data_IF_580778799443
#
_entry.id   IF_580778799443
#
_cell.length_a   1.000
_cell.length_b   1.000
_cell.length_c   1.000
_cell.angle_alpha   90.00
_cell.angle_beta   90.00
_cell.angle_gamma   90.00
#
_symmetry.space_group_name_H-M   'P 1'
#
loop_
_entity.id
_entity.type
_entity.pdbx_description
1 polymer ?
#
# COMPACT_ATOMS: atom_id res chain seq x y z
N UNK A 1 6.50 -10.94 14.89
CA UNK A 1 4.97 -11.48 15.16
C UNK A 1 4.56 -10.39 16.15
N UNK A 2 4.16 -9.35 16.12
CA UNK A 2 2.97 -7.98 16.65
C UNK A 2 2.01 -9.11 17.29
N UNK A 3 1.68 -8.44 18.70
CA UNK A 3 1.13 -8.66 19.86
C UNK A 3 -0.04 -8.02 20.16
N UNK A 4 -1.11 -7.58 20.73
CA UNK A 4 -2.18 -6.92 21.30
C UNK A 4 -1.30 -6.18 22.45
N UNK A 5 -0.55 -6.89 23.21
CA UNK A 5 0.44 -6.35 23.99
C UNK A 5 1.62 -6.13 23.44
N UNK A 6 2.28 -5.41 22.71
CA UNK A 6 3.47 -5.19 22.23
C UNK A 6 3.33 -3.38 22.00
N UNK A 7 4.49 -2.63 23.16
CA UNK A 7 4.21 -1.37 23.43
C UNK A 7 4.47 -0.75 22.00
N UNK A 8 3.76 0.20 21.50
CA UNK A 8 4.71 0.99 20.44
C UNK A 8 5.35 1.77 20.67
N UNK A 9 6.41 1.93 20.10
CA UNK A 9 7.50 2.67 20.33
C UNK A 9 8.01 3.31 19.47
N UNK A 10 8.20 4.96 19.37
CA UNK A 10 8.34 5.72 18.35
C UNK A 10 9.68 5.49 17.50
N UNK A 11 9.76 5.53 16.54
CA UNK A 11 10.73 4.87 15.88
C UNK A 11 12.07 6.01 15.33
N UNK A 12 11.14 7.03 14.93
CA UNK A 12 12.41 8.24 14.37
C UNK A 12 11.62 10.05 14.83
N UNK A 13 12.59 11.09 15.24
CA UNK A 13 11.96 12.24 15.81
C UNK A 13 11.18 12.83 14.25
N UNK A 14 9.87 13.38 14.69
CA UNK A 14 9.38 14.16 13.54
C UNK A 14 8.19 13.67 12.90
N UNK A 15 7.09 14.58 12.26
CA UNK A 15 6.20 14.17 11.99
C UNK A 15 6.23 14.11 10.36
N UNK A 16 5.57 12.98 10.13
CA UNK A 16 5.23 12.39 8.67
C UNK A 16 3.76 12.10 8.78
N UNK A 17 3.29 12.48 7.32
CA UNK A 17 2.01 12.45 6.91
C UNK A 17 1.76 10.86 5.86
N UNK A 18 2.62 10.83 5.28
CA UNK A 18 2.54 9.22 4.73
C UNK A 18 4.10 8.91 4.14
N UNK A 19 3.80 7.92 4.25
CA UNK A 19 5.64 7.56 3.45
C UNK A 19 5.26 5.83 3.18
N UNK A 20 6.40 5.52 2.62
CA UNK A 20 6.69 4.20 2.01
C UNK A 20 7.93 3.06 2.34
N UNK A 21 8.71 2.13 2.13
CA UNK A 21 9.85 1.37 2.32
C UNK A 21 10.19 0.91 0.97
N UNK A 22 11.53 1.20 0.64
CA UNK A 22 12.20 1.07 -0.54
C UNK A 22 13.90 0.27 0.16
N UNK A 23 14.42 -0.83 -0.57
CA UNK A 23 16.23 -0.47 -0.30
C UNK A 23 16.41 -0.37 1.06
N UNK A 24 15.78 -0.79 2.36
CA UNK A 24 16.24 -0.47 3.79
C UNK A 24 16.26 0.79 3.98
N UNK A 25 15.58 1.75 2.85
CA UNK A 25 15.07 3.03 3.50
C UNK A 25 13.48 3.39 3.57
N UNK A 26 13.61 3.89 4.23
CA UNK A 26 11.74 4.50 4.62
C UNK A 26 11.85 6.00 4.08
N UNK A 27 10.73 6.67 3.29
CA UNK A 27 10.57 7.61 2.59
C UNK A 27 9.17 8.28 3.68
N UNK A 28 9.36 9.45 3.21
CA UNK A 28 8.22 10.63 4.50
C UNK A 28 7.92 11.53 3.86
N UNK A 29 6.63 12.02 3.79
CA UNK A 29 6.17 13.13 3.15
C UNK A 29 6.06 14.20 4.85
N UNK A 30 6.23 15.14 5.00
CA UNK A 30 6.47 15.77 6.38
C UNK A 30 5.39 16.60 5.56
N UNK A 31 4.77 17.22 6.86
CA UNK A 31 3.77 18.52 7.07
C UNK A 31 3.67 19.51 5.81
N UNK A 32 5.39 20.07 5.87
CA UNK A 32 5.45 20.94 4.71
C UNK A 32 5.33 20.59 3.00
N UNK A 33 5.05 19.26 2.87
CA UNK A 33 4.86 18.18 1.84
C UNK A 33 6.45 18.39 1.10
N UNK A 34 7.41 18.07 2.07
CA UNK A 34 8.83 18.27 1.46
C UNK A 34 8.67 16.37 1.49
N UNK A 35 10.09 15.71 1.24
CA UNK A 35 10.23 14.46 0.93
C UNK A 35 11.41 14.27 1.57
N UNK A 36 11.35 12.92 3.05
CA UNK A 36 12.41 13.25 3.69
C UNK A 36 12.43 12.08 3.90
N UNK A 37 13.99 11.04 3.90
CA UNK A 37 14.22 9.53 3.94
C UNK A 37 15.31 9.23 5.32
N UNK A 38 15.12 8.05 5.80
CA UNK A 38 16.23 7.61 6.78
C UNK A 38 16.13 6.04 6.84
N UNK A 39 16.87 5.35 6.50
CA UNK A 39 17.53 4.17 6.38
C UNK A 39 17.10 3.91 7.98
N UNK A 40 16.04 2.39 7.78
CA UNK A 40 15.51 1.34 8.45
C UNK A 40 16.49 0.99 9.77
N UNK A 41 17.73 0.66 9.70
CA UNK A 41 18.57 0.55 10.43
C UNK A 41 19.19 1.42 11.52
N UNK A 42 18.98 2.47 10.88
CA UNK A 42 19.54 3.52 12.16
C UNK A 42 17.99 4.71 12.43
N UNK A 43 17.08 4.07 12.57
CA UNK A 43 16.12 4.66 13.02
C UNK A 43 15.85 4.31 14.33
N UNK A 44 15.98 5.63 15.40
CA UNK A 44 15.30 5.83 16.43
C UNK A 44 14.63 6.74 16.99
N UNK A 45 14.23 6.24 18.30
CA UNK A 45 13.36 7.66 19.23
C UNK A 45 14.57 9.15 18.84
N UNK A 46 15.38 9.59 18.54
CA UNK A 46 16.31 10.41 18.70
C UNK A 46 17.18 10.88 17.49
N UNK A 47 16.63 9.97 16.69
CA UNK A 47 17.12 10.59 15.17
C UNK A 47 16.21 11.20 14.39
N UNK A 48 16.75 12.26 13.71
CA UNK A 48 16.00 13.18 13.02
C UNK A 48 16.41 12.70 11.48
N UNK A 49 14.65 12.66 10.69
CA UNK A 49 14.78 12.89 9.10
C UNK A 49 15.81 13.40 8.60
N UNK A 50 16.07 12.84 7.40
CA UNK A 50 16.93 13.86 6.05
C UNK A 50 16.35 13.77 5.27
N UNK A 51 16.54 15.22 4.94
CA UNK A 51 15.58 15.93 3.55
C UNK A 51 16.17 15.33 2.37
N UNK A 52 15.77 14.12 1.67
CA UNK A 52 15.88 14.21 0.43
C UNK A 52 15.29 14.42 -0.56
N UNK A 53 14.13 14.92 -1.00
CA UNK A 53 13.96 15.75 -2.40
C UNK A 53 13.38 17.26 -1.67
N UNK A 54 14.06 18.31 -2.46
CA UNK A 54 13.92 19.12 -2.31
C UNK A 54 12.47 19.81 -2.91
N UNK A 55 12.17 19.39 -4.10
CA UNK A 55 11.06 20.02 -4.43
C UNK A 55 9.94 19.78 -4.76
N UNK A 56 8.95 20.65 -5.15
CA UNK A 56 7.44 20.04 -5.06
C UNK A 56 7.12 19.87 -4.07
N UNK A 57 5.55 20.25 -3.82
CA UNK A 57 5.01 19.54 -2.31
C UNK A 57 3.99 18.11 -2.86
N UNK A 58 4.36 17.32 -1.86
CA UNK A 58 3.60 16.18 -1.66
C UNK A 58 2.60 16.16 -0.90
N UNK A 59 1.32 15.56 -0.56
CA UNK A 59 0.77 14.52 0.48
C UNK A 59 0.61 13.25 0.92
N UNK A 60 1.00 12.32 0.04
CA UNK A 60 1.46 10.85 -0.06
C UNK A 60 2.28 10.91 -1.08
N UNK A 61 2.54 9.57 -0.72
CA UNK A 61 3.88 9.17 -1.37
C UNK A 61 3.57 7.16 -1.80
N UNK A 62 4.10 6.36 -2.87
CA UNK A 62 3.95 5.24 -2.65
C UNK A 62 5.62 4.89 -4.02
N UNK A 63 5.93 3.95 -3.89
CA UNK A 63 7.32 3.21 -4.17
C UNK A 63 7.03 1.95 -5.25
N UNK A 64 7.65 2.03 -6.29
CA UNK A 64 7.03 0.69 -7.64
C UNK A 64 8.76 0.51 -7.08
N UNK A 65 8.52 -0.48 -6.37
CA UNK A 65 10.17 -1.45 -5.75
C UNK A 65 10.96 -2.09 -6.81
N UNK A 66 10.29 -2.59 -7.93
CA UNK A 66 10.89 -3.13 -9.56
C UNK A 66 11.68 -2.41 -10.14
N UNK A 67 11.35 -0.94 -10.01
CA UNK A 67 12.06 0.08 -11.02
C UNK A 67 12.27 1.53 -10.16
N UNK A 68 12.45 1.30 -8.71
CA UNK A 68 13.23 2.34 -7.56
C UNK A 68 11.99 3.41 -8.05
N UNK A 69 11.03 3.43 -8.67
CA UNK A 69 10.42 5.16 -8.82
C UNK A 69 9.16 5.62 -7.37
N UNK A 70 9.75 6.83 -7.27
CA UNK A 70 9.28 6.97 -5.94
C UNK A 70 7.51 7.82 -6.98
N UNK A 71 6.11 7.95 -6.69
CA UNK A 71 5.15 7.95 -7.04
C UNK A 71 4.36 9.54 -5.80
N UNK A 72 3.76 10.33 -6.29
CA UNK A 72 3.14 11.16 -5.31
C UNK A 72 1.95 12.26 -5.35
N UNK A 73 1.21 12.18 -4.02
CA UNK A 73 0.18 13.41 -4.92
C UNK A 73 0.45 14.08 -4.20
N UNK A 74 0.11 15.52 -5.04
CA UNK A 74 0.11 16.96 -4.22
C UNK A 74 -1.55 16.91 -3.51
N UNK A 75 -1.80 17.93 -2.56
CA UNK A 75 -2.26 18.53 -1.94
C UNK A 75 -3.91 19.06 -3.15
N UNK A 76 -3.70 18.92 -4.39
CA UNK A 76 -4.69 18.98 -5.57
C UNK A 76 -5.14 17.28 -5.74
N UNK A 77 -4.52 16.14 -4.93
CA UNK A 77 -5.22 15.34 -5.38
C UNK A 77 -4.62 14.87 -6.86
N UNK A 78 -3.70 15.51 -7.61
CA UNK A 78 -2.50 15.22 -8.57
C UNK A 78 -1.41 14.02 -8.43
N UNK A 79 -1.51 13.41 -9.38
CA UNK A 79 -0.18 12.75 -9.11
C UNK A 79 0.95 12.96 -10.00
N UNK A 80 1.85 12.44 -9.09
CA UNK A 80 3.32 12.94 -9.79
C UNK A 80 4.44 11.41 -9.90
N UNK A 81 5.31 11.45 -10.62
CA UNK A 81 6.44 10.47 -10.71
C UNK A 81 7.94 11.47 -10.61
N UNK A 82 8.79 10.86 -9.44
CA UNK A 82 10.30 11.56 -9.72
C UNK A 82 10.68 11.25 -10.86
N UNK A 83 11.68 12.37 -11.54
CA UNK A 83 12.30 11.85 -12.57
C UNK A 83 13.64 10.84 -12.93
N UNK A 84 13.88 10.61 -11.82
CA UNK A 84 14.88 9.59 -11.09
C UNK A 84 14.77 8.59 -10.07
N UNK A 85 15.03 7.80 -10.10
CA UNK A 85 14.81 6.20 -9.53
C UNK A 85 16.02 6.91 -8.61
N UNK A 86 15.29 5.74 -7.28
CA UNK A 86 15.56 5.82 -5.94
C UNK A 86 17.60 5.42 -6.01
N UNK A 87 18.06 5.09 -6.50
CA UNK A 87 19.05 5.12 -7.14
C UNK A 87 20.07 5.85 -7.13
N UNK A 88 19.27 6.95 -7.90
CA UNK A 88 19.97 7.71 -8.89
C UNK A 88 19.75 9.55 -8.42
N UNK A 89 18.38 9.32 -7.57
CA UNK A 89 17.93 10.79 -6.77
C UNK A 89 18.65 11.57 -5.90
N UNK A 90 18.65 12.85 -6.05
CA UNK A 90 19.30 13.55 -5.66
C UNK A 90 18.51 15.07 -4.95
N UNK A 91 18.71 15.83 -4.30
CA UNK A 91 17.41 17.01 -3.74
C UNK A 91 16.69 17.91 -4.65
N UNK A 92 17.75 17.71 -5.93
CA UNK A 92 17.67 18.39 -6.87
C UNK A 92 16.67 17.81 -8.02
N UNK A 93 16.17 16.38 -7.92
CA UNK A 93 15.18 15.43 -8.75
C UNK A 93 13.84 16.20 -9.08
N UNK A 94 13.98 16.18 -9.89
CA UNK A 94 12.01 16.94 -10.35
C UNK A 94 11.28 16.06 -10.67
N UNK A 95 10.03 16.33 -10.14
CA UNK A 95 8.65 15.56 -10.21
C UNK A 95 8.68 15.67 -11.59
N UNK A 96 7.73 14.81 -12.44
CA UNK A 96 6.59 14.60 -13.85
C UNK A 96 6.06 14.47 -13.40
N UNK A 97 4.83 15.34 -13.99
CA UNK A 97 3.40 15.77 -13.59
C UNK A 97 2.98 14.12 -14.53
N UNK A 98 2.05 13.47 -13.93
CA UNK A 98 1.31 12.27 -14.33
C UNK A 98 0.23 12.76 -14.80
N UNK A 99 -0.59 12.46 -16.07
CA UNK A 99 -1.48 12.89 -16.63
C UNK A 99 -2.50 12.43 -16.45
N UNK A 100 -3.02 12.56 -15.65
CA UNK A 100 -4.56 11.93 -14.36
C UNK A 100 -5.84 12.60 -14.87
N UNK A 101 -6.83 12.00 -15.25
CA UNK A 101 -7.75 13.22 -15.00
C UNK A 101 -9.01 13.00 -13.85
N UNK A 102 -8.20 11.86 -12.97
CA UNK A 102 -9.12 11.74 -11.91
C UNK A 102 -8.72 12.77 -10.60
N UNK A 103 -9.28 12.51 -9.27
CA UNK A 103 -8.38 12.62 -8.17
C UNK A 103 -8.25 11.73 -7.25
N UNK A 104 -7.07 11.93 -6.75
CA UNK A 104 -6.54 10.48 -6.25
C UNK A 104 -6.04 11.12 -4.39
N UNK A 105 -7.09 10.46 -3.87
CA UNK A 105 -7.05 10.71 -2.04
C UNK A 105 -5.66 9.86 -1.48
N UNK A 106 -5.49 8.47 -2.39
CA UNK A 106 -4.73 7.84 -1.24
C UNK A 106 -3.77 7.02 -2.53
N UNK A 107 -2.32 6.46 -1.97
CA UNK A 107 -1.64 5.58 -3.34
C UNK A 107 -0.61 4.98 -2.23
N UNK A 108 -1.52 3.51 -3.14
CA UNK A 108 -0.43 2.05 -3.09
C UNK A 108 0.05 1.88 -4.22
N UNK A 109 1.21 1.17 -4.27
CA UNK A 109 1.92 0.54 -5.16
C UNK A 109 2.02 -1.29 -4.98
N UNK A 110 1.42 -2.32 -5.72
CA UNK A 110 1.83 -3.38 -5.80
C UNK A 110 2.50 -3.88 -7.28
N UNK A 111 3.53 -5.03 -7.00
CA UNK A 111 3.76 -4.91 -8.73
C UNK A 111 3.98 -4.21 -9.09
N UNK A 112 3.24 -4.36 -10.80
CA UNK A 112 3.56 -2.89 -11.73
C UNK A 112 1.87 -2.00 -11.34
N UNK A 113 1.09 -2.82 -10.70
CA UNK A 113 -0.54 -1.90 -10.25
C UNK A 113 -0.23 -0.66 -9.32
N UNK A 114 -0.61 0.64 -9.42
CA UNK A 114 -0.72 1.59 -8.97
C UNK A 114 -2.57 1.57 -8.30
N UNK A 115 -2.81 1.46 -6.85
CA UNK A 115 -4.10 1.74 -6.60
C UNK A 115 -4.12 3.09 -6.00
N UNK A 116 -5.50 3.66 -6.16
CA UNK A 116 -5.82 4.63 -5.72
C UNK A 116 -7.02 4.75 -4.68
N UNK A 117 -7.20 5.54 -4.12
CA UNK A 117 -8.38 6.11 -2.93
C UNK A 117 -9.20 6.95 -4.57
N UNK A 118 -10.12 7.01 -5.35
CA UNK A 118 -10.67 7.75 -6.08
C UNK A 118 -11.35 9.11 -5.39
N UNK A 119 -12.65 9.54 -6.22
CA UNK A 119 -13.57 10.42 -5.72
C UNK A 119 -14.35 9.54 -5.45
N UNK A 120 -15.23 9.84 -4.41
CA UNK A 120 -17.03 9.05 -3.64
C UNK A 120 -15.87 8.12 -2.81
N UNK A 121 -14.69 8.21 -2.79
CA UNK A 121 -14.42 6.90 -1.38
C UNK A 121 -14.08 5.71 -2.58
N UNK A 122 -14.33 5.34 -3.63
CA UNK A 122 -13.89 4.24 -4.20
C UNK A 122 -12.53 3.97 -4.77
N UNK A 123 -12.26 2.55 -4.89
CA UNK A 123 -10.79 1.73 -5.25
C UNK A 123 -11.14 1.95 -6.51
N UNK A 124 -9.39 2.27 -7.04
CA UNK A 124 -8.91 2.11 -8.71
C UNK A 124 -7.66 1.52 -8.78
N UNK A 125 -7.62 0.67 -9.65
CA UNK A 125 -6.29 -0.05 -10.00
C UNK A 125 -5.78 0.48 -11.38
N UNK A 126 -4.66 0.93 -11.81
CA UNK A 126 -4.34 1.11 -13.05
C UNK A 126 -2.51 0.02 -12.98
N UNK A 127 -2.34 -0.67 -14.53
CA UNK A 127 -1.27 -0.54 -14.82
C UNK A 127 0.22 0.35 -15.11
N UNK A 128 1.03 0.47 -14.53
CA UNK A 128 2.11 1.21 -14.24
C UNK A 128 2.31 1.59 -15.56
N UNK A 129 2.51 0.70 -16.45
CA UNK A 129 3.27 0.90 -17.65
C UNK A 129 2.57 1.14 -18.50
N UNK A 130 1.16 1.11 -18.48
CA UNK A 130 0.33 1.79 -19.50
C UNK A 130 -0.24 2.88 -18.92
N UNK A 131 0.32 3.41 -17.79
CA UNK A 131 0.03 4.84 -17.36
C UNK A 131 0.37 6.08 -18.27
N UNK A 132 -0.97 6.69 -18.61
CA UNK A 132 -0.86 8.09 -19.49
C UNK A 132 -1.75 9.05 -19.52
N UNK A 133 -1.87 9.99 -20.47
CA UNK A 133 -2.77 11.14 -19.80
C UNK A 133 -4.44 10.57 -20.37
N UNK A 134 -4.55 9.67 -20.60
CA UNK A 134 -5.73 9.09 -21.35
C UNK A 134 -6.01 7.62 -20.96
N UNK A 135 -5.01 6.87 -20.44
CA UNK A 135 -5.40 5.36 -19.89
C UNK A 135 -6.32 5.57 -18.74
N UNK A 136 -7.15 4.63 -18.92
CA UNK A 136 -8.33 4.15 -18.21
C UNK A 136 -7.66 3.51 -16.67
N UNK A 137 -8.57 4.10 -15.82
CA UNK A 137 -8.47 2.92 -14.51
C UNK A 137 -9.88 2.52 -14.07
N UNK A 138 -9.52 1.29 -13.97
CA UNK A 138 -10.40 0.33 -13.57
C UNK A 138 -11.12 0.28 -12.12
N UNK A 139 -12.25 0.39 -11.89
CA UNK A 139 -12.77 0.21 -10.27
C UNK A 139 -12.78 -0.92 -10.01
N UNK A 140 -12.20 -1.22 -8.87
CA UNK A 140 -12.11 -2.45 -8.33
C UNK A 140 -13.17 -2.85 -6.98
N UNK A 141 -13.33 -1.25 -6.05
CA UNK A 141 -14.33 -1.50 -5.22
C UNK A 141 -14.99 -0.14 -5.29
N UNK A 142 -16.52 -0.54 -4.27
CA UNK A 142 -17.25 1.01 -3.97
C UNK A 142 -16.93 1.44 -2.97
N UNK A 143 -17.71 2.86 -2.73
CA UNK A 143 -17.93 3.84 -1.58
C UNK A 143 -17.34 3.20 -0.36
N UNK A 144 -16.47 4.04 0.81
CA UNK A 144 -16.15 3.69 1.92
C UNK A 144 -14.82 4.10 2.44
N UNK A 145 -14.10 3.50 1.60
CA UNK A 145 -12.54 3.16 1.47
C UNK A 145 -12.04 4.43 2.25
N UNK A 146 -11.35 4.64 3.34
CA UNK A 146 -10.55 5.37 4.02
C UNK A 146 -9.05 5.55 3.64
N UNK A 147 -8.35 4.20 3.52
CA UNK A 147 -6.80 4.72 3.46
C UNK A 147 -6.76 3.25 2.04
N UNK A 148 -5.29 3.41 1.43
CA UNK A 148 -5.34 2.24 0.34
C UNK A 148 -4.09 1.88 0.69
N UNK A 149 -3.62 0.77 1.24
CA UNK A 149 -2.58 -0.33 1.74
C UNK A 149 -2.83 -1.50 0.82
N UNK A 150 -1.70 -1.98 0.35
CA UNK A 150 -1.61 -3.22 -0.62
C UNK A 150 -0.58 -3.94 -0.34
N UNK A 151 -0.46 -4.59 0.92
CA UNK A 151 1.09 -4.92 1.25
C UNK A 151 1.83 -5.93 0.10
N UNK A 152 2.87 -6.03 0.68
CA UNK A 152 3.52 -6.90 0.28
C UNK A 152 3.82 -8.56 0.74
N UNK A 153 2.35 -9.45 0.13
CA UNK A 153 2.40 -10.82 0.47
C UNK A 153 1.86 -11.87 -0.51
N UNK A 154 2.51 -12.79 0.20
CA UNK A 154 1.85 -13.99 -0.79
C UNK A 154 0.43 -13.94 -0.33
N UNK A 155 -0.34 -13.78 -1.30
CA UNK A 155 -1.54 -14.33 -0.73
C UNK A 155 -1.88 -15.78 -0.33
N UNK A 156 -2.43 -16.10 0.75
CA UNK A 156 -2.48 -17.48 0.92
C UNK A 156 -3.70 -18.48 -0.02
N UNK A 157 -3.45 -18.99 -1.31
CA UNK A 157 -4.45 -19.82 -1.74
C UNK A 157 -5.60 -20.68 -1.33
N UNK A 158 -6.31 -20.32 -1.45
CA UNK A 158 -7.26 -21.07 -0.60
C UNK A 158 -9.09 -21.48 -1.66
N UNK A 159 -9.70 -22.07 -1.15
CA UNK A 159 -10.96 -22.42 -1.77
C UNK A 159 -11.33 -21.94 -0.28
N UNK A 160 -12.49 -21.44 -0.76
CA UNK A 160 -13.32 -21.13 0.16
C UNK A 160 -14.22 -22.16 0.38
N UNK A 161 -14.94 -23.18 1.57
CA UNK A 161 -15.44 -24.06 1.71
C UNK A 161 -16.89 -23.54 2.00
N UNK A 162 -17.85 -23.52 0.80
CA UNK A 162 -19.25 -23.27 0.97
C UNK A 162 -19.63 -24.15 1.89
N UNK A 163 -20.35 -24.25 2.83
CA UNK A 163 -21.00 -25.27 3.82
C UNK A 163 -22.52 -24.68 3.95
N UNK A 164 -23.31 -25.58 3.69
CA UNK A 164 -24.72 -25.25 3.55
C UNK A 164 -25.31 -24.95 5.53
N UNK A 165 -25.34 -23.59 5.46
CA UNK A 165 -25.32 -23.13 6.85
C UNK A 165 -25.10 -22.27 7.74
N UNK A 166 -24.03 -21.64 7.08
CA UNK A 166 -22.27 -20.99 7.67
C UNK A 166 -22.70 -19.36 7.19
N UNK A 167 -23.19 -18.75 8.34
CA UNK A 167 -23.60 -17.37 8.07
C UNK A 167 -22.45 -16.18 7.77
N UNK A 168 -21.31 -17.09 8.00
CA UNK A 168 -19.89 -16.10 7.68
C UNK A 168 -18.55 -16.85 7.20
N UNK A 169 -18.75 -16.53 5.92
CA UNK A 169 -17.79 -16.74 4.94
C UNK A 169 -15.64 -16.84 5.22
N UNK A 170 -15.61 -17.50 6.34
CA UNK A 170 -13.75 -17.74 6.36
C UNK A 170 -13.77 -19.24 7.09
N UNK A 171 -14.41 -20.14 7.11
CA UNK A 171 -14.10 -21.40 7.09
C UNK A 171 -13.44 -22.21 6.32
N UNK A 172 -12.18 -22.06 6.72
CA UNK A 172 -11.65 -23.11 6.24
C UNK A 172 -10.24 -23.06 5.24
N UNK A 173 -9.52 -21.98 4.75
CA UNK A 173 -8.39 -22.46 3.46
C UNK A 173 -7.95 -23.69 3.52
N UNK A 174 -8.22 -24.78 3.37
CA UNK A 174 -6.91 -25.93 3.40
C UNK A 174 -5.98 -25.36 2.26
N UNK A 175 -4.75 -24.97 2.75
CA UNK A 175 -3.62 -24.63 2.15
C UNK A 175 -2.53 -25.82 2.52
N UNK A 176 -2.06 -26.89 2.24
CA UNK A 176 -1.08 -27.58 2.81
C UNK A 176 0.39 -27.25 2.84
N UNK A 177 0.73 -25.99 2.43
CA UNK A 177 2.24 -25.41 2.63
C UNK A 177 1.17 -23.91 3.75
N UNK A 178 -0.01 -23.93 4.43
CA UNK A 178 -0.06 -22.61 5.20
C UNK A 178 -1.07 -23.39 6.65
N UNK A 179 -0.70 -24.02 6.61
CA UNK A 179 -1.30 -24.89 8.18
C UNK A 179 -2.64 -24.67 8.50
N UNK A 180 -2.87 -24.85 9.29
CA UNK A 180 -4.63 -24.76 9.99
C UNK A 180 -4.46 -23.87 11.06
N UNK A 181 -4.27 -22.48 10.67
CA UNK A 181 -4.64 -21.81 11.65
C UNK A 181 -5.76 -20.23 10.95
N UNK A 182 -6.30 -20.24 11.18
CA UNK A 182 -7.22 -19.26 11.26
C UNK A 182 -8.13 -18.63 12.62
N UNK A 183 -7.93 -17.42 12.99
CA UNK A 183 -9.05 -16.45 13.65
C UNK A 183 -9.80 -15.85 13.02
N UNK A 184 -11.18 -15.16 13.90
CA UNK A 184 -12.37 -14.83 12.90
C UNK A 184 -11.83 -13.20 13.45
N UNK A 185 -11.45 -12.27 13.05
CA UNK A 185 -11.38 -11.27 13.14
C UNK A 185 -12.83 -10.34 12.73
N UNK A 186 -13.51 -10.04 13.95
CA UNK A 186 -14.55 -9.17 14.61
C UNK A 186 -14.46 -7.73 14.78
N UNK A 187 -13.03 -7.55 14.65
CA UNK A 187 -12.39 -6.35 15.64
C UNK A 187 -11.39 -5.89 15.11
N UNK A 188 -10.84 -5.69 14.42
CA UNK A 188 -9.18 -5.18 13.92
C UNK A 188 -8.97 -4.57 12.30
N UNK A 189 -8.87 -3.08 12.26
CA UNK A 189 -8.86 -2.39 11.16
C UNK A 189 -7.75 -2.83 10.22
N UNK A 190 -6.75 -3.93 10.18
CA UNK A 190 -5.99 -4.30 9.32
C UNK A 190 -6.78 -5.67 8.35
N UNK A 191 -6.56 -5.42 6.99
CA UNK A 191 -7.35 -6.56 6.03
C UNK A 191 -6.40 -7.26 5.24
N UNK A 192 -6.25 -8.66 5.66
CA UNK A 192 -5.12 -9.36 4.10
C UNK A 192 -6.19 -10.07 3.23
N UNK A 193 -6.37 -9.40 2.33
CA UNK A 193 -7.42 -9.64 1.07
C UNK A 193 -6.93 -11.02 1.04
N UNK A 194 -7.63 -11.90 0.82
CA UNK A 194 -7.68 -13.71 0.21
C UNK A 194 -8.74 -13.34 -0.76
N UNK A 195 -8.22 -12.93 -2.37
CA UNK A 195 -8.37 -13.21 -3.84
C UNK A 195 -8.66 -14.96 -4.33
N UNK A 196 -9.67 -15.27 -4.08
CA UNK A 196 -10.65 -16.04 -4.98
C UNK A 196 -10.07 -15.89 -6.31
N UNK A 197 -9.62 -17.02 -7.00
CA UNK A 197 -9.23 -16.15 -8.69
C UNK A 197 -9.63 -15.91 -9.16
N UNK A 198 -10.67 -15.28 -9.07
CA UNK A 198 -11.49 -14.91 -9.83
C UNK A 198 -13.22 -13.64 -9.12
N UNK A 199 -12.23 -12.92 -8.76
CA UNK A 199 -13.72 -11.53 -8.16
C UNK A 199 -14.21 -11.10 -9.10
N UNK A 200 -15.79 -10.95 -9.38
CA UNK A 200 -16.25 -10.76 -10.21
C UNK A 200 -16.99 -9.85 -9.54
N UNK A 201 -17.28 -8.47 -10.60
CA UNK A 201 -18.34 -7.71 -10.44
C UNK A 201 -19.60 -8.10 -9.49
N UNK A 202 -19.16 -7.14 -7.82
CA UNK A 202 -20.43 -7.22 -7.19
C UNK A 202 -20.50 -8.59 -5.98
N UNK A 203 -18.92 -8.93 -6.32
CA UNK A 203 -18.47 -9.90 -4.84
C UNK A 203 -18.23 -8.64 -3.99
N UNK A 204 -18.46 -9.59 -2.36
CA UNK A 204 -18.20 -8.67 -1.14
C UNK A 204 -17.30 -9.08 -0.72
N UNK A 205 -15.97 -8.25 -0.56
CA UNK A 205 -14.77 -8.76 -0.47
C UNK A 205 -14.94 -8.98 1.06
N UNK A 206 -14.49 -10.62 1.41
CA UNK A 206 -14.47 -11.16 2.15
C UNK A 206 -13.07 -10.77 2.88
N UNK A 207 -12.56 -9.89 3.92
CA UNK A 207 -11.09 -10.28 4.43
C UNK A 207 -10.89 -11.25 5.12
N UNK A 208 -9.83 -11.76 4.94
CA UNK A 208 -9.42 -13.11 6.24
C UNK A 208 -8.23 -12.75 6.55
N UNK A 209 -7.72 -12.21 7.70
CA UNK A 209 -6.20 -12.15 8.24
C UNK A 209 -5.93 -13.24 8.49
N UNK A 210 -4.96 -13.67 7.42
CA UNK A 210 -3.82 -14.89 7.75
C UNK A 210 -2.68 -14.30 8.77
N UNK A 211 -2.62 -15.13 10.09
CA UNK A 211 -1.93 -14.70 10.90
C UNK A 211 -0.01 -14.66 10.92
N UNK A 212 0.26 -15.59 9.75
CA UNK A 212 1.53 -15.12 9.10
C UNK A 212 1.25 -15.22 7.75
N UNK A 213 2.56 -14.35 7.39
CA UNK A 213 2.88 -14.91 5.64
C UNK A 213 3.05 -16.41 5.55
N UNK A 214 2.90 -16.74 3.71
CA UNK A 214 3.53 -18.50 4.17
C UNK A 214 4.55 -18.54 3.54
N UNK A 215 5.69 -18.75 4.76
CA UNK A 215 7.34 -19.11 4.23
C UNK A 215 7.06 -20.09 2.82
N UNK A 216 7.48 -19.53 1.99
CA UNK A 216 8.03 -20.50 0.80
C UNK A 216 8.52 -21.86 1.41
N UNK A 217 8.27 -22.79 1.80
CA UNK A 217 9.43 -24.04 1.86
C UNK A 217 10.49 -23.60 0.98
N UNK A 218 11.30 -24.20 1.31
CA UNK A 218 12.79 -23.88 0.64
C UNK A 218 12.39 -24.66 -0.83
#
# INVERSE_FOLDING_TARGET
MMSPSTTWHLASKGKLTGGDAAEGTFFGVSEDGKVYCQKISEMTDQTDWKKCIGKGSLHKLAIHKSSGTIYGLDSSQKMFKLSDPISSMTDASDWISLPYSGACWDISIRGDNVYCRGGGDSLWTQDIIKMTAHSGWTKIGDDGTKAVLVPEGSLCKGALLNRDGDDFACDTIKDETCGNFYERAGQTDIYLQCVGQEASPGTGIVTCLAKNPCSLGP
#
